data_IF_733974193412
#
_entry.id   IF_733974193412
#
_cell.length_a   1.000
_cell.length_b   1.000
_cell.length_c   1.000
_cell.angle_alpha   90.00
_cell.angle_beta   90.00
_cell.angle_gamma   90.00
#
_symmetry.space_group_name_H-M   'P 1'
#
loop_
_entity.id
_entity.type
_entity.pdbx_description
1 polymer ?
#
# COMPACT_ATOMS: atom_id res chain seq x y z
N UNK A 1 4.27 -11.88 3.69
CA UNK A 1 4.59 -11.25 2.36
C UNK A 1 4.50 -9.34 2.93
N UNK A 2 5.43 -9.01 2.61
CA UNK A 2 5.67 -7.52 2.61
C UNK A 2 5.35 -6.50 1.73
N UNK A 3 3.99 -5.66 2.08
CA UNK A 3 3.30 -4.83 0.71
C UNK A 3 3.64 -3.83 1.48
N UNK A 4 3.55 -2.47 0.61
CA UNK A 4 3.65 -0.68 0.99
C UNK A 4 2.38 -0.29 0.41
N UNK A 5 2.18 0.37 1.48
CA UNK A 5 0.51 1.59 0.94
C UNK A 5 1.26 2.78 0.49
N UNK A 6 1.21 3.40 -0.93
CA UNK A 6 1.26 4.83 -1.16
C UNK A 6 -0.02 5.43 -1.46
N UNK A 7 -0.16 6.78 -0.39
CA UNK A 7 -1.36 7.82 -0.52
C UNK A 7 -1.17 9.32 -0.60
N UNK A 8 -2.07 9.61 -0.92
CA UNK A 8 -2.42 10.57 -1.05
C UNK A 8 -3.72 11.36 -0.54
N UNK A 9 -3.44 12.09 0.96
CA UNK A 9 -4.86 12.13 1.59
C UNK A 9 -5.71 13.62 0.41
N UNK A 10 -7.12 13.07 0.66
CA UNK A 10 -8.01 13.95 0.24
C UNK A 10 -8.09 14.99 1.13
N UNK A 11 -9.25 16.27 0.79
CA UNK A 11 -9.13 17.21 1.71
C UNK A 11 -9.38 16.97 2.78
N UNK A 12 -10.73 16.45 3.22
CA UNK A 12 -10.87 15.26 4.74
C UNK A 12 -9.65 14.72 5.31
N UNK A 13 -9.05 14.17 4.77
CA UNK A 13 -7.95 13.27 5.07
C UNK A 13 -6.54 14.15 5.86
N UNK A 14 -6.45 15.45 5.14
CA UNK A 14 -5.38 16.50 4.97
C UNK A 14 -6.36 16.79 6.56
N UNK A 15 -7.42 18.07 6.64
CA UNK A 15 -8.07 18.41 7.75
C UNK A 15 -8.31 17.32 8.85
N UNK A 16 -8.28 16.09 8.92
CA UNK A 16 -8.05 15.52 10.24
C UNK A 16 -6.83 15.18 10.52
N UNK A 17 -5.54 15.06 9.81
CA UNK A 17 -4.32 15.55 10.55
C UNK A 17 -4.02 16.32 10.43
N UNK A 18 -4.47 17.78 11.01
CA UNK A 18 -4.45 19.18 11.15
C UNK A 18 -4.63 18.72 12.67
N UNK A 19 -5.51 17.79 13.11
CA UNK A 19 -6.00 17.63 14.73
C UNK A 19 -5.93 16.29 14.80
N UNK A 20 -4.14 15.97 14.18
CA UNK A 20 -4.22 14.65 14.96
C UNK A 20 -2.14 14.80 15.24
N UNK A 21 -1.48 13.80 14.83
CA UNK A 21 -0.15 13.77 15.10
C UNK A 21 0.21 12.37 14.55
N UNK A 22 1.65 12.37 14.43
CA UNK A 22 2.05 10.94 14.07
C UNK A 22 2.16 10.19 14.85
N UNK A 23 2.26 10.20 16.16
CA UNK A 23 2.01 9.46 17.42
C UNK A 23 1.07 8.98 17.38
N UNK A 24 -0.57 9.55 17.58
CA UNK A 24 -1.92 9.29 17.25
C UNK A 24 -2.27 8.15 16.22
N UNK A 25 -1.57 8.74 15.12
CA UNK A 25 -1.50 7.65 13.80
C UNK A 25 -1.11 6.53 13.80
N UNK A 26 -0.12 6.54 13.80
CA UNK A 26 0.83 5.03 14.50
C UNK A 26 -0.05 4.34 15.07
N UNK A 27 -0.40 4.92 16.61
CA UNK A 27 -1.50 3.93 17.23
C UNK A 27 -2.57 3.18 16.91
N UNK A 28 -3.59 4.21 16.20
CA UNK A 28 -4.33 4.15 15.63
C UNK A 28 -4.11 3.09 14.09
N UNK A 29 -3.81 3.21 13.34
CA UNK A 29 -2.94 2.55 12.06
C UNK A 29 -2.72 1.30 12.69
N UNK A 30 -1.56 1.23 13.70
CA UNK A 30 -1.19 -0.33 13.96
C UNK A 30 -2.68 -0.84 14.50
N UNK A 31 -3.11 -0.73 15.63
CA UNK A 31 -4.62 -1.37 16.06
C UNK A 31 -5.45 -2.05 14.94
N UNK A 32 -5.57 -1.12 14.15
CA UNK A 32 -6.18 -1.66 12.41
C UNK A 32 -5.86 -2.79 12.05
N UNK A 33 -4.35 -2.39 11.67
CA UNK A 33 -3.83 -3.74 10.94
C UNK A 33 -3.37 -4.59 11.80
N UNK A 34 -3.45 -4.50 12.75
CA UNK A 34 -2.73 -6.00 14.05
C UNK A 34 -5.35 -6.64 13.93
N UNK A 35 -5.88 -6.14 13.86
CA UNK A 35 -7.29 -6.46 13.39
C UNK A 35 -7.16 -7.09 12.47
N UNK A 36 -6.51 -7.05 11.34
CA UNK A 36 -6.38 -8.13 9.82
C UNK A 36 -5.61 -9.20 10.32
N UNK A 37 -5.27 -9.32 11.65
CA UNK A 37 -3.95 -10.09 11.11
C UNK A 37 -2.68 -10.04 10.67
N UNK A 38 -2.22 -8.87 10.94
CA UNK A 38 -1.23 -8.19 9.87
C UNK A 38 -0.40 -7.30 11.05
N UNK A 39 0.95 -7.20 10.85
CA UNK A 39 1.80 -6.14 11.09
C UNK A 39 2.41 -4.78 10.60
N UNK A 40 1.96 -3.71 11.37
CA UNK A 40 2.54 -2.46 10.49
C UNK A 40 3.97 -2.28 10.77
N UNK A 41 4.52 -1.94 9.65
CA UNK A 41 6.25 -1.59 9.50
C UNK A 41 6.43 -0.74 10.06
N UNK A 42 6.85 0.74 9.36
CA UNK A 42 7.41 1.47 9.15
C UNK A 42 6.24 2.81 8.24
N UNK A 43 6.04 4.07 8.81
CA UNK A 43 5.60 5.34 8.43
C UNK A 43 6.17 6.05 8.08
N UNK A 44 6.25 6.60 7.08
CA UNK A 44 6.81 8.03 6.95
C UNK A 44 6.01 8.49 5.76
N UNK A 45 5.82 10.33 5.87
CA UNK A 45 5.42 11.12 5.81
C UNK A 45 6.53 11.83 4.85
N UNK A 46 5.59 12.49 3.39
CA UNK A 46 6.43 12.43 1.77
C UNK A 46 5.69 13.74 2.08
N UNK A 47 6.59 14.67 1.23
CA UNK A 47 6.58 15.76 0.20
C UNK A 47 6.33 15.83 -0.80
N UNK A 48 5.81 15.88 -1.73
CA UNK A 48 5.72 15.77 -3.21
C UNK A 48 3.92 15.59 -3.43
N UNK A 49 3.46 14.50 -4.29
CA UNK A 49 2.35 14.22 -5.11
C UNK A 49 1.75 13.43 -4.03
N UNK A 50 2.83 12.32 -3.43
CA UNK A 50 2.33 11.48 -2.41
C UNK A 50 2.31 12.48 -0.99
N UNK A 51 1.70 11.46 0.11
CA UNK A 51 1.65 12.19 1.14
C UNK A 51 2.29 11.15 2.35
N UNK A 52 2.30 10.02 2.30
CA UNK A 52 2.84 9.19 3.12
C UNK A 52 2.88 7.53 2.31
N UNK A 53 3.62 6.95 2.60
CA UNK A 53 4.38 5.35 2.60
C UNK A 53 4.17 4.45 3.54
N UNK A 54 3.56 3.50 3.63
CA UNK A 54 3.57 2.84 4.82
C UNK A 54 4.02 1.55 4.08
N UNK A 55 4.93 0.48 5.32
CA UNK A 55 4.53 -1.44 4.83
C UNK A 55 4.04 -1.69 5.95
N UNK A 56 3.83 -2.99 5.45
CA UNK A 56 2.94 -3.89 6.06
C UNK A 56 3.19 -5.36 6.29
N UNK A 57 3.72 -6.05 7.40
CA UNK A 57 3.53 -7.88 7.22
C UNK A 57 2.29 -8.68 7.08
N UNK A 58 1.81 -8.65 5.62
CA UNK A 58 0.43 -9.47 5.60
C UNK A 58 0.60 -11.17 5.10
N UNK A 59 -0.77 -11.89 5.25
CA UNK A 59 -0.56 -13.03 5.01
C UNK A 59 -0.49 -13.52 3.48
N UNK A 60 -1.64 -12.43 3.14
CA UNK A 60 -2.29 -13.26 2.26
C UNK A 60 -2.34 -11.34 1.10
N UNK A 61 -2.78 -11.40 -0.20
CA UNK A 61 -2.98 -10.27 -0.82
C UNK A 61 -4.06 -9.89 -0.44
N UNK A 62 -5.33 -10.26 -0.12
CA UNK A 62 -6.70 -10.35 0.39
C UNK A 62 -6.77 -9.26 1.64
N UNK A 63 -5.59 -9.68 2.81
CA UNK A 63 -5.48 -9.30 4.13
C UNK A 63 -5.16 -7.48 3.31
N UNK A 64 -4.26 -7.50 2.34
CA UNK A 64 -3.85 -6.21 1.93
C UNK A 64 -4.61 -5.90 1.65
N UNK A 65 -5.74 -6.11 0.59
CA UNK A 65 -6.86 -5.50 -0.21
C UNK A 65 -7.73 -4.84 0.55
N UNK A 66 -7.91 -5.88 1.39
CA UNK A 66 -9.46 -5.26 2.87
C UNK A 66 -8.99 -4.36 3.39
N UNK A 67 -7.91 -4.21 3.96
CA UNK A 67 -6.79 -2.99 4.28
C UNK A 67 -7.27 -1.66 3.38
N UNK A 68 -6.86 -1.90 2.37
CA UNK A 68 -6.96 -0.92 1.71
C UNK A 68 -8.33 -0.64 1.53
N UNK A 69 -9.48 -1.92 0.96
CA UNK A 69 -10.79 -0.99 0.85
C UNK A 69 -11.36 -0.43 2.37
N UNK A 70 -10.90 -0.66 3.12
CA UNK A 70 -11.35 0.57 4.84
C UNK A 70 -11.11 1.41 4.74
N UNK A 71 -8.92 1.37 4.12
CA UNK A 71 -8.68 2.97 3.93
C UNK A 71 -9.89 3.86 2.99
N UNK A 72 -9.81 3.45 1.75
CA UNK A 72 -10.69 4.07 0.84
C UNK A 72 -12.03 4.22 1.21
N UNK A 73 -12.75 3.51 2.22
CA UNK A 73 -13.63 3.99 2.36
C UNK A 73 -14.20 4.72 3.41
N UNK A 74 -13.37 4.98 4.51
CA UNK A 74 -13.17 6.60 5.11
C UNK A 74 -13.34 8.05 4.64
N UNK A 75 -13.56 7.91 2.96
CA UNK A 75 -12.35 9.08 2.27
C UNK A 75 -11.85 10.32 2.73
N UNK A 76 -10.71 9.41 3.22
CA UNK A 76 -9.92 10.29 3.79
C UNK A 76 -8.89 10.79 2.56
N UNK A 77 -8.87 9.72 1.47
CA UNK A 77 -7.62 9.40 0.50
C UNK A 77 -7.86 9.57 -1.36
N UNK A 78 -7.52 10.67 -1.97
CA UNK A 78 -7.73 10.44 -2.87
C UNK A 78 -7.22 9.53 -4.27
N UNK A 79 -6.08 9.09 -3.30
CA UNK A 79 -5.49 8.13 -4.33
C UNK A 79 -4.58 7.33 -3.08
N UNK A 80 -5.02 5.98 -3.33
CA UNK A 80 -4.23 4.57 -2.06
C UNK A 80 -3.72 3.91 -3.24
N UNK A 81 -2.08 3.86 -3.31
CA UNK A 81 -1.78 2.95 -3.83
C UNK A 81 -1.56 1.24 -3.28
N UNK A 82 -1.38 0.48 -3.89
CA UNK A 82 -0.90 -1.24 -2.68
C UNK A 82 0.02 -1.29 -3.28
N UNK A 83 1.07 -1.37 -3.32
CA UNK A 83 2.03 -2.19 -3.55
C UNK A 83 3.07 -3.07 -3.02
N UNK A 84 2.55 -4.58 -3.73
CA UNK A 84 2.94 -5.75 -3.28
C UNK A 84 4.66 -5.86 -3.26
N UNK A 85 5.44 -6.64 -2.85
CA UNK A 85 6.59 -6.55 -3.08
C UNK A 85 7.10 -8.12 -3.56
N UNK A 86 7.69 -8.01 -4.54
CA UNK A 86 8.25 -9.51 -5.33
C UNK A 86 9.36 -10.03 -5.60
N UNK A 87 9.49 -11.16 -5.73
CA UNK A 87 10.98 -11.86 -5.71
C UNK A 87 11.52 -11.28 -7.42
N UNK A 88 12.62 -10.31 -7.62
CA UNK A 88 12.60 -9.91 -9.01
C UNK A 88 13.05 -11.35 -9.65
N UNK A 89 14.37 -12.28 -9.23
CA UNK A 89 15.02 -13.44 -9.50
C UNK A 89 13.80 -14.16 -9.92
N UNK A 90 12.80 -14.65 -9.67
CA UNK A 90 11.78 -15.13 -9.78
C UNK A 90 11.15 -14.85 -11.04
N UNK A 91 10.87 -13.15 -10.96
CA UNK A 91 10.09 -12.81 -12.21
C UNK A 91 10.96 -12.90 -13.24
N UNK A 92 12.25 -12.54 -13.17
CA UNK A 92 13.42 -12.94 -14.33
C UNK A 92 13.51 -14.36 -14.64
N UNK A 93 13.19 -15.24 -13.79
CA UNK A 93 12.92 -17.01 -13.99
C UNK A 93 11.75 -16.92 -15.18
N UNK A 94 10.75 -16.50 -14.63
CA UNK A 94 9.48 -16.82 -15.45
C UNK A 94 9.95 -15.80 -16.67
N UNK A 95 10.39 -14.81 -16.54
CA UNK A 95 10.78 -13.88 -18.33
C UNK A 95 11.46 -14.68 -18.92
N UNK A 96 12.32 -15.50 -19.01
CA UNK A 96 13.40 -16.50 -19.19
C UNK A 96 12.37 -17.32 -19.84
N UNK A 97 11.61 -17.91 -19.11
CA UNK A 97 10.63 -19.12 -20.03
C UNK A 97 9.97 -18.75 -20.50
N UNK A 98 8.96 -17.70 -20.47
CA UNK A 98 8.42 -17.24 -21.60
C UNK A 98 8.87 -16.77 -22.78
N UNK A 99 10.28 -16.29 -22.79
CA UNK A 99 10.95 -15.91 -24.31
C UNK A 99 10.08 -14.90 -24.26
N UNK A 100 9.70 -14.86 -25.61
CA UNK A 100 9.05 -13.13 -26.71
C UNK A 100 7.52 -13.14 -26.48
N UNK A 101 7.35 -11.83 -26.61
CA UNK A 101 5.93 -11.48 -26.29
C UNK A 101 5.31 -11.34 -28.26
N UNK A 102 4.52 -12.11 -28.39
CA UNK A 102 4.00 -11.53 -29.43
C UNK A 102 3.20 -10.28 -29.86
N UNK A 103 3.87 -9.49 -30.09
CA UNK A 103 3.51 -8.05 -30.68
C UNK A 103 2.48 -8.11 -31.58
N UNK A 104 1.22 -7.30 -30.96
CA UNK A 104 0.26 -7.21 -32.59
C UNK A 104 0.93 -6.83 -33.90
N UNK A 105 0.24 -7.72 -34.45
CA UNK A 105 0.82 -8.20 -36.18
C UNK A 105 1.78 -8.74 -36.29
N UNK A 106 2.36 -9.43 -35.10
CA UNK A 106 3.76 -10.39 -35.40
C UNK A 106 3.15 -11.67 -34.65
N UNK A 107 2.02 -12.05 -34.47
CA UNK A 107 1.33 -13.10 -33.66
C UNK A 107 1.46 -14.09 -35.32
#
# INVERSE_FOLDING_TARGET
MKVFFLGAYSDKGREGMMASSYAARIKAVSAMVERAGAKLGSVDYLQGPFDVIADAEVNSYETASGLQAVMMASGGWDELLLLPTMDVDKALNVARTVGGYPMPGNE
#
